data_IF_941093686673
#
_entry.id   IF_941093686673
#
_cell.length_a   1.000
_cell.length_b   1.000
_cell.length_c   1.000
_cell.angle_alpha   90.00
_cell.angle_beta   90.00
_cell.angle_gamma   90.00
#
_symmetry.space_group_name_H-M   'P 1'
#
loop_
_entity.id
_entity.type
_entity.pdbx_description
1 polymer ?
#
# COMPACT_ATOMS: atom_id res chain seq x y z
N UNK A 1 -18.31 5.01 68.67
CA UNK A 1 -18.24 5.75 68.21
C UNK A 1 -17.22 4.89 67.30
N UNK A 2 -16.14 4.03 68.21
CA UNK A 2 -15.29 3.03 67.48
C UNK A 2 -15.80 1.97 66.49
N UNK A 3 -16.93 1.30 66.81
CA UNK A 3 -17.99 0.69 66.24
C UNK A 3 -18.21 0.19 64.21
N UNK A 4 -18.52 2.21 64.61
CA UNK A 4 -18.83 2.67 63.10
C UNK A 4 -17.39 2.85 61.99
N UNK A 5 -16.65 3.51 62.58
CA UNK A 5 -14.91 3.93 61.89
C UNK A 5 -14.41 2.20 61.69
N UNK A 6 -14.75 1.01 62.77
CA UNK A 6 -14.20 0.09 61.91
C UNK A 6 -14.92 -0.34 60.83
N UNK A 7 -16.06 -0.39 60.64
CA UNK A 7 -17.25 -0.99 59.61
C UNK A 7 -16.81 -0.23 58.30
N UNK A 8 -16.89 1.14 58.51
CA UNK A 8 -16.56 2.15 57.19
C UNK A 8 -14.83 1.42 56.90
N UNK A 9 -13.83 1.19 57.41
CA UNK A 9 -12.66 0.90 57.17
C UNK A 9 -12.78 -0.49 56.42
N UNK A 10 -13.17 -1.42 56.77
CA UNK A 10 -13.38 -2.56 56.35
C UNK A 10 -14.06 -2.73 54.77
N UNK A 11 -15.09 -2.09 54.91
CA UNK A 11 -16.28 -1.34 53.76
C UNK A 11 -14.96 -1.24 52.86
N UNK A 12 -14.46 0.02 53.17
CA UNK A 12 -13.52 0.64 52.18
C UNK A 12 -12.63 -0.46 51.70
N UNK A 13 -11.87 -1.51 52.72
CA UNK A 13 -10.99 -1.85 51.95
C UNK A 13 -11.41 -3.33 51.47
N UNK A 14 -12.18 -3.73 51.75
CA UNK A 14 -13.39 -4.86 50.86
C UNK A 14 -13.37 -4.40 48.97
N UNK A 15 -13.89 -2.70 49.11
CA UNK A 15 -14.27 -2.52 48.05
C UNK A 15 -13.20 -2.24 47.38
N UNK A 16 -12.00 -1.72 47.59
CA UNK A 16 -10.84 -1.52 46.97
C UNK A 16 -10.18 -3.15 46.60
N UNK A 17 -10.18 -3.85 47.37
CA UNK A 17 -9.60 -5.25 46.86
C UNK A 17 -10.88 -5.87 45.81
N UNK A 18 -11.81 -5.76 46.06
CA UNK A 18 -12.69 -6.16 44.69
C UNK A 18 -11.89 -5.62 43.04
N UNK A 19 -12.31 -4.00 43.98
CA UNK A 19 -11.61 -2.72 42.52
C UNK A 19 -10.18 -3.58 41.96
N UNK A 20 -9.57 -3.92 42.85
CA UNK A 20 -7.70 -4.39 42.10
C UNK A 20 -8.05 -5.48 41.99
N UNK A 21 -9.05 -6.57 42.16
CA UNK A 21 -9.03 -7.60 41.82
C UNK A 21 -9.30 -8.00 39.78
N UNK A 22 -10.94 -7.05 39.86
CA UNK A 22 -11.27 -6.76 38.73
C UNK A 22 -10.54 -6.06 37.96
N UNK A 23 -9.46 -5.11 38.11
CA UNK A 23 -8.44 -4.52 37.80
C UNK A 23 -7.73 -5.47 36.69
N UNK A 24 -7.19 -6.46 37.72
CA UNK A 24 -5.82 -7.34 37.74
C UNK A 24 -6.24 -8.52 36.45
N UNK A 25 -7.65 -8.93 37.06
CA UNK A 25 -8.52 -9.83 35.83
C UNK A 25 -8.89 -9.35 34.48
N UNK A 26 -9.27 -7.92 34.50
CA UNK A 26 -9.27 -7.74 33.03
C UNK A 26 -7.84 -7.04 32.12
N UNK A 27 -7.05 -7.01 33.39
CA UNK A 27 -5.82 -6.69 32.34
C UNK A 27 -5.01 -7.73 31.95
N UNK A 28 -5.18 -8.89 33.02
CA UNK A 28 -5.09 -10.42 32.78
C UNK A 28 -5.72 -10.94 31.30
N UNK A 29 -6.96 -10.51 30.77
CA UNK A 29 -7.49 -11.59 30.23
C UNK A 29 -7.27 -10.45 28.62
N UNK A 30 -7.37 -9.34 29.04
CA UNK A 30 -6.63 -8.10 27.66
C UNK A 30 -5.06 -8.67 27.29
N UNK A 31 -4.23 -9.17 27.61
CA UNK A 31 -2.81 -9.53 27.59
C UNK A 31 -3.14 -10.90 26.81
N UNK A 32 -4.19 -12.04 27.59
CA UNK A 32 -4.14 -13.32 26.93
C UNK A 32 -4.62 -12.83 25.60
N UNK A 33 -5.70 -12.21 25.33
CA UNK A 33 -6.49 -11.76 23.70
C UNK A 33 -5.62 -11.36 22.95
N UNK A 34 -4.49 -10.16 23.33
CA UNK A 34 -3.67 -9.69 22.51
C UNK A 34 -2.44 -10.41 21.86
N UNK A 35 -1.96 -11.23 22.34
CA UNK A 35 -1.25 -12.35 22.85
C UNK A 35 -1.69 -13.24 21.26
N UNK A 36 -2.99 -13.71 21.84
CA UNK A 36 -3.77 -14.19 20.36
C UNK A 36 -3.82 -13.33 19.22
N UNK A 37 -4.33 -12.49 18.92
CA UNK A 37 -4.27 -11.60 18.40
C UNK A 37 -3.01 -11.40 17.56
N UNK A 38 -1.92 -11.11 18.09
CA UNK A 38 -0.65 -11.41 17.96
C UNK A 38 0.01 -12.43 17.09
N UNK A 39 -0.71 -14.06 17.58
CA UNK A 39 -0.50 -15.17 16.40
C UNK A 39 -1.31 -15.19 15.00
N UNK A 40 -2.42 -14.63 15.41
CA UNK A 40 -3.15 -14.48 14.19
C UNK A 40 -2.85 -13.01 13.33
N UNK A 41 -2.44 -12.17 13.79
CA UNK A 41 -1.60 -11.09 12.63
C UNK A 41 -0.80 -11.70 11.56
N UNK A 42 -0.28 -12.52 12.02
CA UNK A 42 0.75 -12.97 11.38
C UNK A 42 1.00 -13.96 10.39
N UNK A 43 -0.19 -14.69 10.61
CA UNK A 43 -0.46 -15.40 9.37
C UNK A 43 -0.63 -14.83 7.88
N UNK A 44 -0.53 -15.88 7.03
CA UNK A 44 -0.75 -14.89 5.69
C UNK A 44 -2.52 -15.33 5.21
N UNK A 45 -2.96 -15.62 5.69
CA UNK A 45 -3.97 -16.13 5.68
C UNK A 45 -4.97 -14.80 5.29
N UNK A 46 -6.13 -14.47 5.08
CA UNK A 46 -6.30 -13.39 5.17
C UNK A 46 -7.47 -13.70 6.74
N UNK A 47 -8.54 -14.43 7.08
CA UNK A 47 -9.60 -14.95 7.84
C UNK A 47 -8.83 -14.60 9.06
N UNK A 48 -7.60 -15.36 9.58
CA UNK A 48 -6.99 -15.16 10.72
C UNK A 48 -6.60 -13.42 11.04
N UNK A 49 -6.21 -12.83 10.09
CA UNK A 49 -5.80 -11.41 9.81
C UNK A 49 -7.24 -10.41 10.57
N UNK A 50 -7.96 -10.93 9.91
CA UNK A 50 -9.82 -10.29 10.40
C UNK A 50 -10.09 -10.70 11.84
N UNK A 51 -9.79 -12.36 12.01
CA UNK A 51 -9.99 -12.48 14.01
C UNK A 51 -8.95 -11.17 14.37
N UNK A 52 -7.95 -11.27 14.25
CA UNK A 52 -7.10 -10.43 14.76
C UNK A 52 -7.49 -8.94 15.03
N UNK A 53 -7.79 -8.61 13.42
CA UNK A 53 -8.43 -7.16 13.75
C UNK A 53 -9.62 -6.97 14.38
N UNK A 54 -10.63 -7.71 15.00
CA UNK A 54 -11.40 -7.46 15.53
C UNK A 54 -11.35 -7.56 17.14
N UNK A 55 -10.13 -8.47 17.48
CA UNK A 55 -9.81 -8.49 18.82
C UNK A 55 -8.54 -7.14 19.10
N UNK A 56 -7.51 -6.42 17.96
CA UNK A 56 -7.11 -5.25 18.94
C UNK A 56 -8.57 -4.41 18.44
N UNK A 57 -9.03 -4.12 17.30
CA UNK A 57 -10.34 -3.03 17.97
C UNK A 57 -10.93 -2.99 18.93
N UNK A 58 -11.46 -4.19 19.82
CA UNK A 58 -11.74 -4.01 21.14
C UNK A 58 -11.31 -3.38 21.73
N UNK A 59 -10.00 -3.27 21.74
CA UNK A 59 -8.76 -2.95 23.01
C UNK A 59 -8.15 -1.41 22.68
N UNK A 60 -8.35 -0.85 21.67
CA UNK A 60 -7.74 -0.05 20.78
C UNK A 60 -7.63 1.26 21.74
N UNK A 61 -8.96 1.39 21.80
CA UNK A 61 -8.96 2.70 22.83
C UNK A 61 -8.99 3.00 24.24
N UNK A 62 -8.40 1.46 24.45
CA UNK A 62 -7.36 1.58 26.08
C UNK A 62 -6.35 1.07 26.22
N UNK A 63 -5.49 0.21 25.13
CA UNK A 63 -4.59 -0.22 24.45
C UNK A 63 -3.84 0.22 23.53
N UNK A 64 -2.15 1.15 24.18
CA UNK A 64 -1.75 1.33 22.83
C UNK A 64 -0.84 0.56 22.18
N UNK A 65 -0.70 -0.70 22.86
CA UNK A 65 -0.41 -2.08 22.31
C UNK A 65 -1.53 -2.47 21.46
N UNK A 66 -2.83 -2.61 21.97
CA UNK A 66 -3.82 -3.05 20.66
C UNK A 66 -3.97 -1.75 19.46
N UNK A 67 -4.28 -0.74 19.77
CA UNK A 67 -4.05 0.22 18.38
C UNK A 67 -2.30 0.09 17.62
N UNK A 68 -1.39 0.14 17.68
CA UNK A 68 -0.49 0.00 16.84
C UNK A 68 -0.34 -1.93 16.70
N UNK A 69 -0.97 -2.63 17.37
CA UNK A 69 -1.88 -3.96 16.11
C UNK A 69 -2.54 -3.94 15.60
N UNK A 70 -3.93 -3.55 15.62
CA UNK A 70 -4.79 -2.59 14.88
C UNK A 70 -3.94 -2.07 13.71
N UNK A 71 -3.12 -0.87 13.70
CA UNK A 71 -2.66 -0.17 12.85
C UNK A 71 -1.83 -1.23 11.82
N UNK A 72 -1.14 -2.20 12.48
CA UNK A 72 -0.13 -2.66 11.57
C UNK A 72 -1.25 -3.55 10.62
N UNK A 73 -2.46 -4.83 11.42
CA UNK A 73 -3.25 -5.61 10.94
C UNK A 73 -4.14 -5.00 9.53
N UNK A 74 -4.66 -3.64 9.82
CA UNK A 74 -5.09 -2.72 8.93
C UNK A 74 -4.47 -3.17 7.29
N UNK A 75 -3.10 -2.43 7.37
CA UNK A 75 -2.26 -2.51 6.42
C UNK A 75 -2.30 -3.88 5.64
N UNK A 76 -2.18 -4.96 6.57
CA UNK A 76 -1.63 -6.54 6.06
C UNK A 76 -3.21 -6.88 5.88
N UNK A 77 -4.13 -6.60 6.22
CA UNK A 77 -5.44 -6.67 5.42
C UNK A 77 -5.78 -6.08 3.91
N UNK A 78 -5.71 -4.59 4.41
CA UNK A 78 -5.73 -4.11 3.26
C UNK A 78 -4.96 -4.60 2.04
N UNK A 79 -3.42 -4.60 1.86
CA UNK A 79 -2.94 -4.95 1.06
C UNK A 79 -3.08 -6.35 0.68
N UNK A 80 -3.83 -7.06 1.31
CA UNK A 80 -4.29 -8.59 1.11
C UNK A 80 -5.63 -8.38 -0.25
N UNK A 81 -6.45 -7.62 0.38
CA UNK A 81 -7.43 -6.84 -0.74
C UNK A 81 -7.25 -6.73 -1.81
N UNK A 82 -6.18 -5.60 -1.78
CA UNK A 82 -5.73 -5.43 -3.05
C UNK A 82 -4.97 -6.22 -3.81
N UNK A 83 -4.13 -7.02 -3.28
CA UNK A 83 -3.62 -8.47 -4.29
C UNK A 83 -4.75 -9.27 -4.95
N UNK A 84 -6.29 -9.13 -3.80
CA UNK A 84 -7.03 -9.77 -4.48
C UNK A 84 -8.10 -9.35 -5.30
N UNK A 85 -7.38 -7.78 -6.03
CA UNK A 85 -8.13 -7.15 -7.35
C UNK A 85 -9.31 -6.43 -6.36
N UNK A 86 -9.64 -6.78 -4.58
CA UNK A 86 -10.67 -5.98 -4.05
C UNK A 86 -10.69 -4.33 -3.60
N UNK A 87 -10.26 -4.12 -4.41
CA UNK A 87 -9.84 -2.09 -4.22
C UNK A 87 -10.58 -1.46 -3.46
N UNK A 88 -12.29 -2.09 -3.33
CA UNK A 88 -12.91 -0.96 -2.30
C UNK A 88 -12.53 -1.58 -0.54
N UNK A 89 -12.19 -2.74 -0.35
CA UNK A 89 -11.74 -3.50 0.60
C UNK A 89 -10.53 -2.79 1.27
N UNK A 90 -9.65 -3.09 -0.21
CA UNK A 90 -8.26 -2.23 0.11
C UNK A 90 -7.98 -1.08 0.91
N UNK A 91 -9.23 -0.41 0.23
CA UNK A 91 -9.18 1.21 0.37
C UNK A 91 -9.64 1.09 2.18
N UNK A 92 -10.69 0.63 2.25
CA UNK A 92 -11.26 0.86 3.72
C UNK A 92 -10.17 0.27 4.74
N UNK A 93 -9.31 -0.70 5.18
CA UNK A 93 -8.62 -1.28 5.66
C UNK A 93 -7.46 -0.16 5.39
N UNK A 94 -6.84 0.28 4.81
CA UNK A 94 -6.11 0.95 4.59
C UNK A 94 -6.27 2.69 4.90
N UNK A 95 -7.30 3.03 4.41
CA UNK A 95 -7.57 4.22 5.13
C UNK A 95 -7.52 4.00 6.59
N UNK A 96 -8.30 3.03 7.44
CA UNK A 96 -8.37 3.47 8.57
C UNK A 96 -6.97 3.43 9.32
N UNK A 97 -5.81 2.75 8.61
CA UNK A 97 -3.91 2.62 9.02
C UNK A 97 -3.94 4.21 8.85
N UNK A 98 -4.17 5.01 7.49
CA UNK A 98 -4.12 6.39 7.87
C UNK A 98 -4.56 7.39 8.96
N UNK A 99 -5.37 6.92 8.96
CA UNK A 99 -6.51 7.59 10.07
C UNK A 99 -5.60 7.37 12.00
N UNK A 100 -5.18 6.75 11.92
CA UNK A 100 -3.69 6.28 12.98
C UNK A 100 -3.18 6.62 12.85
N UNK A 101 -2.25 6.57 11.68
CA UNK A 101 -1.14 7.23 11.41
C UNK A 101 -1.03 7.95 9.76
N UNK A 102 -1.08 9.45 9.89
CA UNK A 102 -0.82 9.77 8.13
C UNK A 102 0.61 9.86 7.68
N UNK A 103 1.55 9.06 8.10
CA UNK A 103 2.91 9.35 7.57
C UNK A 103 2.93 7.17 7.24
N UNK A 104 1.71 6.89 7.40
CA UNK A 104 1.87 5.30 6.78
C UNK A 104 2.33 5.56 4.80
N UNK A 105 3.67 5.61 4.69
CA UNK A 105 3.35 5.65 3.04
C UNK A 105 3.36 4.10 2.20
N UNK A 106 3.18 3.21 2.83
CA UNK A 106 3.00 2.08 2.36
C UNK A 106 1.46 1.63 2.03
N UNK A 107 0.37 2.32 3.24
CA UNK A 107 -0.62 2.58 2.66
C UNK A 107 -1.38 4.03 1.90
N UNK A 108 -0.69 4.74 1.98
CA UNK A 108 -0.85 5.74 0.90
C UNK A 108 -0.45 5.25 -0.78
N UNK A 109 0.71 4.13 -0.77
CA UNK A 109 1.03 3.71 -1.92
C UNK A 109 -0.12 2.92 -2.66
N UNK A 110 -0.51 1.77 -1.84
CA UNK A 110 -1.41 1.04 -2.23
C UNK A 110 -2.81 1.07 -1.94
N UNK A 111 -3.19 2.53 -1.43
CA UNK A 111 -4.69 3.22 -1.89
C UNK A 111 -4.14 3.97 -3.09
N UNK A 112 -2.92 4.31 -3.44
CA UNK A 112 -2.83 5.13 -4.95
C UNK A 112 -3.26 3.79 -6.40
N UNK A 113 -2.61 2.54 -5.80
CA UNK A 113 -2.89 1.60 -7.06
C UNK A 113 -4.12 1.28 -6.42
N UNK A 114 -5.06 1.19 -5.74
CA UNK A 114 -6.32 0.78 -5.71
C UNK A 114 -7.32 1.93 -6.44
N UNK A 115 -6.96 2.69 -6.79
CA UNK A 115 -7.54 4.22 -7.00
C UNK A 115 -7.12 4.07 -8.84
N UNK A 116 -6.12 3.86 -9.02
CA UNK A 116 -5.59 3.68 -10.11
C UNK A 116 -6.26 1.95 -10.89
N UNK A 117 -6.64 0.92 -10.32
CA UNK A 117 -7.38 0.15 -10.61
C UNK A 117 -8.48 0.46 -10.95
N UNK A 118 -9.46 1.19 -10.15
CA UNK A 118 -10.59 1.53 -9.82
C UNK A 118 -11.16 2.42 -11.05
N UNK A 119 -10.00 3.36 -11.28
CA UNK A 119 -10.43 3.88 -12.74
C UNK A 119 -10.21 3.50 -13.85
N UNK A 120 -9.50 2.51 -13.99
CA UNK A 120 -9.11 1.75 -15.25
C UNK A 120 -10.09 0.59 -15.93
N UNK A 121 -11.11 0.51 -15.16
CA UNK A 121 -12.79 0.18 -15.07
C UNK A 121 -13.82 0.54 -14.88
N UNK A 122 -13.90 1.54 -14.23
CA UNK A 122 -15.22 2.83 -14.13
C UNK A 122 -15.29 3.57 -15.07
N UNK A 123 -16.80 3.31 -15.48
CA UNK A 123 -17.48 3.67 -16.53
C UNK A 123 -17.87 5.20 -16.08
N UNK A 124 -18.59 5.18 -15.06
CA UNK A 124 -18.94 6.78 -14.41
C UNK A 124 -17.66 7.84 -14.60
N UNK A 125 -18.36 8.48 -16.13
CA UNK A 125 -17.00 9.81 -15.66
C UNK A 125 -16.67 10.83 -14.49
N UNK A 126 -17.39 11.01 -13.51
CA UNK A 126 -17.76 11.79 -12.40
C UNK A 126 -16.16 11.29 -11.35
N UNK A 127 -17.06 9.75 -11.14
CA UNK A 127 -15.93 8.78 -10.51
C UNK A 127 -14.98 8.56 -10.78
N UNK A 128 -15.09 8.31 -12.19
CA UNK A 128 -13.21 8.46 -12.55
C UNK A 128 -12.68 9.21 -12.60
N UNK A 129 -12.98 10.55 -12.20
CA UNK A 129 -12.46 11.60 -12.41
C UNK A 129 -11.69 11.98 -11.08
N UNK A 130 -12.52 11.54 -10.03
CA UNK A 130 -12.59 11.35 -8.86
C UNK A 130 -11.15 10.65 -8.29
N UNK A 131 -11.32 9.21 -8.91
CA UNK A 131 -10.70 8.43 -8.55
C UNK A 131 -9.15 8.57 -9.58
N UNK A 132 -9.05 9.19 -10.55
CA UNK A 132 -7.88 9.86 -10.87
C UNK A 132 -7.11 10.87 -10.36
N UNK A 133 -7.95 11.83 -9.42
CA UNK A 133 -7.39 12.58 -8.49
C UNK A 133 -6.55 11.62 -7.33
N UNK A 134 -7.79 11.04 -6.57
CA UNK A 134 -7.29 10.28 -5.81
C UNK A 134 -5.74 9.41 -5.77
N UNK A 135 -6.08 8.95 -7.02
CA UNK A 135 -4.75 7.76 -6.90
C UNK A 135 -3.20 8.51 -7.43
N UNK A 136 -3.43 10.18 -7.61
CA UNK A 136 -2.22 10.90 -8.60
C UNK A 136 -1.99 11.34 -6.49
N UNK A 137 -2.75 11.89 -5.84
CA UNK A 137 -2.56 12.67 -4.32
C UNK A 137 -2.18 11.35 -3.53
N UNK A 138 -2.62 10.56 -3.72
CA UNK A 138 -2.06 9.10 -3.17
C UNK A 138 -0.66 8.37 -3.05
N UNK A 139 -0.37 8.64 -4.33
CA UNK A 139 1.21 8.10 -4.74
C UNK A 139 1.90 9.48 -4.41
N UNK A 140 1.67 11.11 -4.65
CA UNK A 140 2.31 12.03 -4.52
C UNK A 140 2.88 11.50 -2.76
N UNK A 141 1.72 11.20 -1.98
CA UNK A 141 1.74 11.74 -0.24
C UNK A 141 3.14 10.76 0.06
N UNK A 142 2.88 9.16 -0.70
CA UNK A 142 3.54 8.24 -0.65
C UNK A 142 5.12 8.35 -0.99
N UNK A 143 5.26 9.46 -2.01
CA UNK A 143 6.72 9.92 -2.25
C UNK A 143 7.32 11.21 -1.39
N UNK A 144 6.36 11.66 -0.49
CA UNK A 144 6.45 13.06 0.21
C UNK A 144 7.42 12.45 1.39
N UNK A 145 6.48 11.29 1.76
CA UNK A 145 7.11 10.65 3.33
C UNK A 145 8.40 10.02 2.97
N UNK A 146 8.24 9.20 1.80
CA UNK A 146 9.72 8.18 1.55
C UNK A 146 9.80 8.60 0.00
N UNK A 147 11.26 9.66 -0.64
CA UNK A 147 11.42 10.28 -1.33
C UNK A 147 12.16 9.43 -2.17
N UNK A 148 12.49 8.26 -1.93
CA UNK A 148 13.06 7.11 -2.37
C UNK A 148 12.47 6.07 -3.11
N UNK A 149 11.19 5.94 -2.42
CA UNK A 149 10.02 4.77 -2.80
C UNK A 149 9.95 4.96 -4.21
N UNK A 150 10.56 3.67 -4.86
CA UNK A 150 10.57 3.62 -6.10
C UNK A 150 9.82 2.81 -6.73
N UNK A 151 9.05 2.18 -5.76
CA UNK A 151 7.60 1.53 -6.33
C UNK A 151 6.24 3.07 -6.44
N UNK A 152 6.23 3.92 -5.67
CA UNK A 152 5.79 4.93 -5.88
C UNK A 152 5.76 6.17 -7.04
N UNK A 153 6.70 6.13 -7.16
CA UNK A 153 7.41 7.11 -8.42
C UNK A 153 7.02 6.08 -9.78
N UNK A 154 7.48 4.88 -9.78
CA UNK A 154 7.29 3.70 -11.11
C UNK A 154 5.03 3.89 -10.73
N UNK A 155 4.51 4.03 -9.80
CA UNK A 155 3.37 3.86 -9.91
C UNK A 155 2.43 5.00 -10.44
N UNK A 156 3.06 5.77 -10.33
CA UNK A 156 3.10 7.59 -10.88
C UNK A 156 2.82 8.02 -11.72
N UNK A 157 4.78 7.78 -12.35
CA UNK A 157 5.00 7.83 -13.51
C UNK A 157 3.38 7.05 -14.60
N UNK A 158 3.82 5.47 -14.32
CA UNK A 158 2.70 4.86 -15.05
C UNK A 158 1.39 5.52 -15.26
N UNK A 159 1.04 6.22 -13.93
CA UNK A 159 -0.38 6.21 -14.10
C UNK A 159 -0.37 7.52 -15.04
N UNK A 160 0.49 8.49 -15.19
CA UNK A 160 0.58 9.59 -15.73
C UNK A 160 0.59 9.28 -17.03
N UNK A 161 1.19 8.18 -17.65
CA UNK A 161 1.14 7.95 -19.08
C UNK A 161 -0.21 7.26 -19.51
N UNK A 162 -0.50 6.55 -18.45
CA UNK A 162 -1.74 5.86 -19.01
C UNK A 162 -3.34 6.71 -18.81
N UNK A 163 -3.49 7.40 -17.71
CA UNK A 163 -4.57 8.22 -17.33
C UNK A 163 -4.68 9.71 -17.61
N UNK A 164 -3.45 9.71 -18.19
CA UNK A 164 -3.42 11.49 -18.32
C UNK A 164 -2.59 11.47 -20.17
N UNK A 165 -2.11 10.65 -20.25
CA UNK A 165 -1.33 11.31 -21.50
C UNK A 165 -0.41 11.35 -21.30
N UNK A 166 -0.06 12.27 -19.81
CA UNK A 166 0.63 13.26 -19.58
C UNK A 166 2.67 12.42 -20.18
N UNK A 167 3.17 12.59 -20.74
CA UNK A 167 4.10 11.74 -21.27
C UNK A 167 5.30 12.40 -20.03
N UNK A 168 5.48 14.14 -20.25
CA UNK A 168 6.37 14.27 -19.47
C UNK A 168 6.59 14.11 -17.84
N UNK A 169 5.09 13.98 -17.29
CA UNK A 169 5.45 13.80 -15.99
C UNK A 169 5.45 12.47 -15.45
N UNK A 170 5.03 11.34 -16.98
CA UNK A 170 5.42 10.11 -16.82
C UNK A 170 6.82 9.83 -16.90
N UNK A 171 7.12 10.45 -17.41
CA UNK A 171 9.15 10.77 -17.79
C UNK A 171 10.01 10.72 -16.20
N UNK A 172 9.66 11.86 -15.95
CA UNK A 172 10.24 12.72 -14.79
C UNK A 172 10.22 11.74 -13.87
N UNK A 173 8.54 11.15 -13.38
CA UNK A 173 9.05 9.71 -12.69
C UNK A 173 9.08 8.48 -12.72
N UNK A 174 9.38 8.39 -14.03
CA UNK A 174 10.34 6.85 -14.31
C UNK A 174 11.78 7.20 -14.17
N UNK A 175 12.21 8.06 -14.58
CA UNK A 175 13.31 8.68 -14.59
C UNK A 175 13.93 8.41 -13.37
N UNK A 176 13.44 9.02 -12.39
CA UNK A 176 13.56 9.00 -10.96
C UNK A 176 13.75 7.34 -10.55
N UNK A 177 12.59 6.38 -10.86
CA UNK A 177 12.84 5.43 -10.85
C UNK A 177 14.33 4.70 -11.43
N UNK A 178 14.68 4.61 -12.45
CA UNK A 178 15.86 4.72 -13.45
C UNK A 178 17.23 5.42 -12.54
N UNK A 179 16.90 6.68 -11.51
CA UNK A 179 18.00 7.16 -10.92
C UNK A 179 18.22 5.96 -9.58
N UNK A 180 17.25 5.68 -8.90
CA UNK A 180 17.69 4.90 -7.88
C UNK A 180 17.57 3.34 -8.00
N UNK A 181 16.96 2.67 -9.31
CA UNK A 181 17.08 1.13 -9.58
C UNK A 181 17.62 1.33 -10.60
N UNK A 182 18.37 1.14 -11.62
CA UNK A 182 19.26 1.66 -13.02
C UNK A 182 18.44 0.65 -13.92
N UNK A 183 18.50 -0.92 -13.00
CA UNK A 183 18.14 -2.46 -13.69
C UNK A 183 16.42 -2.45 -13.72
N UNK A 184 15.48 -1.29 -13.21
CA UNK A 184 14.16 -1.45 -13.68
C UNK A 184 13.62 -1.69 -14.51
N UNK A 185 13.66 -2.83 -14.67
CA UNK A 185 12.95 -3.52 -16.40
C UNK A 185 11.48 -2.77 -16.83
N UNK A 186 10.94 -2.52 -15.78
CA UNK A 186 9.19 -1.95 -15.56
C UNK A 186 9.70 -0.26 -16.40
N UNK A 187 10.40 0.11 -15.63
CA UNK A 187 10.83 1.87 -15.87
C UNK A 187 11.53 2.14 -17.35
N UNK A 188 12.03 0.89 -17.38
CA UNK A 188 12.74 0.73 -19.37
C UNK A 188 12.08 0.59 -20.18
N UNK A 189 10.88 -0.08 -20.41
CA UNK A 189 9.51 -0.26 -20.50
C UNK A 189 8.40 0.58 -20.93
N UNK A 190 8.34 1.57 -20.11
CA UNK A 190 7.27 2.60 -19.74
C UNK A 190 8.02 3.48 -20.90
N UNK A 191 8.95 3.78 -20.22
CA UNK A 191 10.14 4.81 -21.52
C UNK A 191 10.19 4.44 -22.59
N UNK A 192 10.15 3.48 -22.93
CA UNK A 192 10.45 2.89 -24.62
C UNK A 192 8.98 3.05 -25.26
N UNK A 193 7.81 3.08 -24.60
CA UNK A 193 6.96 3.24 -24.77
C UNK A 193 6.44 4.83 -25.38
N UNK A 194 6.97 5.49 -24.64
CA UNK A 194 6.92 7.03 -24.14
C UNK A 194 7.58 7.77 -25.78
N UNK A 195 8.73 6.80 -26.04
CA UNK A 195 9.80 7.45 -27.03
C UNK A 195 9.19 6.68 -27.67
N UNK A 196 8.32 5.97 -28.61
CA UNK A 196 8.28 5.36 -29.67
C UNK A 196 6.85 6.00 -29.87
N UNK A 197 6.02 6.42 -29.05
CA UNK A 197 5.09 7.83 -29.01
C UNK A 197 5.30 9.18 -29.53
N UNK A 198 6.37 9.86 -28.95
CA UNK A 198 6.76 10.68 -29.82
C UNK A 198 7.70 10.68 -30.66
N UNK A 199 7.79 9.56 -31.34
CA UNK A 199 8.38 9.93 -32.71
C UNK A 199 9.78 9.55 -32.22
N UNK A 200 10.76 9.25 -31.43
CA UNK A 200 12.01 8.91 -31.30
C UNK A 200 12.37 7.51 -30.73
N UNK A 201 12.34 6.74 -31.97
CA UNK A 201 12.52 5.53 -32.99
C UNK A 201 14.06 5.11 -32.26
N UNK A 202 14.73 5.72 -32.04
CA UNK A 202 16.51 5.76 -32.06
C UNK A 202 16.47 5.52 -30.26
N UNK A 203 15.85 6.20 -29.53
CA UNK A 203 15.86 6.21 -28.26
C UNK A 203 15.08 4.88 -27.55
N UNK A 204 13.36 4.49 -28.18
CA UNK A 204 12.87 3.77 -28.10
C UNK A 204 13.52 2.45 -28.01
N UNK A 205 14.57 2.41 -28.87
CA UNK A 205 15.27 1.05 -29.57
C UNK A 205 16.24 0.98 -28.05
N UNK A 206 16.93 1.63 -28.00
CA UNK A 206 17.91 1.79 -26.78
C UNK A 206 17.35 1.50 -25.61
N UNK A 207 16.28 1.58 -25.43
CA UNK A 207 15.68 0.85 -23.78
C UNK A 207 15.03 -0.16 -23.94
N UNK A 208 14.40 -0.45 -25.37
CA UNK A 208 14.79 -1.78 -25.45
C UNK A 208 15.24 -2.68 -25.60
N UNK A 209 16.82 -2.61 -26.16
CA UNK A 209 17.95 -3.40 -25.99
C UNK A 209 18.70 -3.23 -24.37
N UNK A 210 18.10 -2.14 -23.69
CA UNK A 210 18.62 -2.54 -22.56
C UNK A 210 17.83 -3.76 -21.91
N UNK A 211 16.07 -3.43 -21.89
CA UNK A 211 15.76 -4.10 -21.46
C UNK A 211 16.21 -6.22 -21.66
N UNK A 212 16.40 -6.37 -23.08
CA UNK A 212 16.91 -7.12 -23.91
C UNK A 212 18.17 -7.68 -22.48
N UNK A 213 19.11 -6.77 -22.14
CA UNK A 213 20.46 -6.65 -21.51
C UNK A 213 20.16 -7.37 -20.41
N UNK A 214 19.15 -6.66 -19.41
CA UNK A 214 18.69 -7.07 -18.23
C UNK A 214 17.82 -8.62 -17.67
N UNK A 215 17.13 -9.01 -19.03
CA UNK A 215 16.31 -10.33 -18.46
C UNK A 215 17.15 -11.38 -19.12
N UNK A 216 16.79 -12.43 -18.75
CA UNK A 216 16.79 -13.97 -19.30
C UNK A 216 16.71 -14.30 -20.51
N UNK A 217 16.89 -15.25 -21.01
CA UNK A 217 16.60 -15.93 -22.12
C UNK A 217 15.17 -16.49 -22.42
N UNK A 218 14.82 -16.94 -20.92
CA UNK A 218 13.80 -17.87 -21.00
C UNK A 218 12.59 -16.42 -20.40
N UNK A 219 12.82 -15.05 -20.09
CA UNK A 219 11.61 -14.40 -19.60
C UNK A 219 10.71 -14.12 -20.50
N UNK A 220 9.58 -14.14 -20.11
CA UNK A 220 8.24 -13.95 -21.17
C UNK A 220 8.07 -12.80 -21.25
N UNK A 221 8.64 -12.01 -21.29
CA UNK A 221 8.57 -10.25 -21.93
C UNK A 221 9.51 -10.49 -23.40
N UNK A 222 10.82 -11.31 -23.19
CA UNK A 222 11.33 -10.91 -24.10
C UNK A 222 11.15 -11.29 -25.36
N UNK A 223 10.19 -11.78 -26.08
CA UNK A 223 9.25 -11.97 -27.49
C UNK A 223 8.68 -10.46 -27.38
N UNK A 224 8.28 -10.25 -26.68
CA UNK A 224 7.34 -8.51 -26.57
C UNK A 224 8.47 -7.89 -27.32
N UNK A 225 9.84 -8.06 -26.69
CA UNK A 225 10.72 -6.93 -26.51
C UNK A 225 11.48 -7.02 -28.20
N UNK A 226 11.67 -8.17 -28.55
CA UNK A 226 11.89 -8.56 -29.87
C UNK A 226 11.39 -8.18 -30.83
N UNK A 227 10.04 -8.39 -30.92
CA UNK A 227 8.83 -7.56 -31.80
C UNK A 227 9.13 -6.19 -31.57
N UNK A 228 9.00 -5.50 -30.38
CA UNK A 228 9.32 -4.03 -30.83
C UNK A 228 10.20 -3.43 -31.22
N UNK A 229 11.32 -4.00 -31.13
CA UNK A 229 12.67 -3.89 -31.63
C UNK A 229 12.64 -4.04 -33.34
N UNK A 230 12.46 -5.00 -33.67
CA UNK A 230 11.73 -5.04 -34.86
C UNK A 230 11.10 -4.49 -36.04
N UNK A 231 10.19 -4.11 -35.03
CA UNK A 231 9.31 -2.89 -35.61
C UNK A 231 9.65 -1.42 -35.77
N UNK A 232 10.50 -1.18 -34.70
CA UNK A 232 11.45 -0.21 -35.15
C UNK A 232 12.47 -0.11 -36.07
N UNK A 233 12.80 -1.31 -35.94
CA UNK A 233 14.15 -1.38 -37.07
C UNK A 233 13.70 -1.53 -38.44
N UNK A 234 12.42 -1.47 -38.60
CA UNK A 234 11.70 -1.87 -40.03
C UNK A 234 11.35 -0.04 -40.00
N UNK A 235 10.69 0.97 -39.28
CA UNK A 235 10.47 2.14 -39.43
C UNK A 235 11.35 2.91 -39.88
N UNK A 236 12.96 2.38 -38.75
CA UNK A 236 13.61 3.47 -39.15
C UNK A 236 14.51 2.84 -40.31
N UNK A 237 14.63 1.60 -40.83
CA UNK A 237 14.47 1.46 -42.44
C UNK A 237 14.00 2.21 -43.49
N UNK A 238 12.64 2.52 -43.22
CA UNK A 238 11.82 2.98 -44.30
C UNK A 238 11.98 4.83 -44.37
N UNK A 239 13.14 5.44 -43.84
CA UNK A 239 13.16 6.79 -43.54
C UNK A 239 14.41 6.98 -44.72
#
# INVERSE_FOLDING_TARGET
MQIATNKIKNTFILITTVCLFIFFFSCSQENMELLKANRLASSVQLEPRLQAYEIYLRYASVSPQAREGLLSVCKSIGISYTINREFREGIRYLSQAIEMDPTQYIAHYYIGVCYANLWSTEMNTELKEDYKKKAVAHYQRAIEIVPTLTSAHYGLGFFYFEAFNDYKKAKDELLEVLRLEPKNVRAHFVLAQIAYLEGDLALARDYYVKILSLISKKDPRRQTVLDNIAQIDRELGNK
#
